data_IF_880077127751
#
_entry.id   IF_880077127751
#
_cell.length_a   1.000
_cell.length_b   1.000
_cell.length_c   1.000
_cell.angle_alpha   90.00
_cell.angle_beta   90.00
_cell.angle_gamma   90.00
#
_symmetry.space_group_name_H-M   'P 1'
#
loop_
_entity.id
_entity.type
_entity.pdbx_description
1 polymer ?
#
# COMPACT_ATOMS: atom_id res chain seq x y z
N UNK A 1 -4.56 2.78 -20.00
CA UNK A 1 -5.49 3.45 -19.23
C UNK A 1 -5.27 3.02 -18.07
N UNK A 2 -5.32 1.70 -17.72
CA UNK A 2 -4.56 1.22 -16.09
C UNK A 2 -2.95 0.88 -15.51
N UNK A 3 -2.65 1.14 -14.85
CA UNK A 3 -1.41 0.91 -14.10
C UNK A 3 -1.41 -0.25 -13.03
N UNK A 4 -0.25 -1.43 -13.22
CA UNK A 4 -0.47 -2.46 -12.20
C UNK A 4 1.32 -2.99 -12.46
N UNK A 5 1.58 -2.97 -10.96
CA UNK A 5 3.21 -3.20 -10.58
C UNK A 5 3.08 -4.76 -10.30
N UNK A 6 3.73 -5.68 -11.15
CA UNK A 6 3.96 -6.86 -10.51
C UNK A 6 5.89 -6.80 -10.88
N UNK A 7 5.97 -7.83 -9.45
CA UNK A 7 7.74 -8.57 -8.96
C UNK A 7 7.77 -8.69 -10.34
N UNK A 8 9.11 -9.21 -10.45
CA UNK A 8 10.08 -10.37 -11.63
C UNK A 8 10.19 -11.33 -10.89
N UNK A 9 9.65 -12.13 -9.66
CA UNK A 9 9.31 -13.60 -9.21
C UNK A 9 7.67 -13.93 -8.29
N UNK A 10 6.94 -12.79 -8.98
CA UNK A 10 5.54 -12.61 -8.75
C UNK A 10 4.47 -13.07 -9.70
N UNK A 11 4.06 -13.47 -9.56
CA UNK A 11 2.54 -13.86 -10.88
C UNK A 11 1.46 -13.60 -10.85
N UNK A 12 0.49 -13.17 -11.77
CA UNK A 12 -1.26 -12.66 -11.70
C UNK A 12 -1.77 -14.24 -12.15
N UNK A 13 -2.62 -14.42 -11.61
CA UNK A 13 -3.39 -15.73 -11.93
C UNK A 13 -4.73 -15.36 -13.69
N UNK A 14 -4.29 -16.00 -14.05
CA UNK A 14 -4.78 -15.39 -15.82
C UNK A 14 -6.15 -15.65 -15.81
N UNK A 15 -7.01 -16.54 -15.15
CA UNK A 15 -8.24 -16.03 -15.14
C UNK A 15 -8.92 -15.11 -14.31
N UNK A 16 -8.42 -14.78 -13.60
CA UNK A 16 -8.59 -13.50 -12.56
C UNK A 16 -8.42 -12.50 -13.21
N UNK A 17 -7.10 -12.43 -14.00
CA UNK A 17 -7.26 -11.00 -14.45
C UNK A 17 -8.00 -10.96 -16.19
N UNK A 18 -7.93 -11.66 -17.02
CA UNK A 18 -8.76 -12.48 -18.03
C UNK A 18 -10.59 -11.49 -17.35
N UNK A 19 -11.16 -11.50 -16.20
CA UNK A 19 -12.03 -11.33 -15.45
C UNK A 19 -11.63 -9.85 -15.44
N UNK A 20 -10.80 -9.44 -14.81
CA UNK A 20 -10.86 -7.82 -14.14
C UNK A 20 -10.55 -7.36 -15.66
N UNK A 21 -9.87 -7.69 -16.95
CA UNK A 21 -9.38 -6.57 -17.81
C UNK A 21 -11.11 -6.17 -18.89
N UNK A 22 -12.36 -7.69 -18.66
CA UNK A 22 -13.29 -7.79 -19.25
C UNK A 22 -14.27 -7.26 -18.14
N UNK A 23 -14.28 -6.37 -17.35
CA UNK A 23 -14.82 -5.62 -16.33
C UNK A 23 -14.44 -4.79 -16.25
N UNK A 24 -13.16 -4.06 -16.53
CA UNK A 24 -12.38 -2.99 -17.17
C UNK A 24 -12.84 -2.17 -18.45
N UNK A 25 -12.95 -3.64 -19.40
CA UNK A 25 -13.49 -2.76 -20.87
C UNK A 25 -15.00 -2.56 -20.79
N UNK A 26 -15.58 -3.37 -20.25
CA UNK A 26 -17.13 -2.49 -19.80
C UNK A 26 -17.32 -1.50 -19.11
N UNK A 27 -16.10 -0.99 -17.96
CA UNK A 27 -16.42 0.31 -17.23
C UNK A 27 -15.82 1.29 -17.85
N UNK A 28 -14.50 1.24 -18.43
CA UNK A 28 -14.40 2.32 -19.61
C UNK A 28 -15.20 2.47 -20.61
N UNK A 29 -16.16 1.75 -21.46
CA UNK A 29 -17.05 1.80 -22.57
C UNK A 29 -18.07 2.60 -22.30
N UNK A 30 -18.22 2.57 -20.53
CA UNK A 30 -20.09 2.76 -19.97
C UNK A 30 -19.26 4.40 -19.67
N UNK A 31 -18.11 4.81 -19.72
CA UNK A 31 -17.79 6.25 -19.12
C UNK A 31 -17.67 6.13 -17.72
N UNK A 32 -17.33 5.25 -17.20
CA UNK A 32 -17.50 4.50 -15.39
C UNK A 32 -16.46 3.81 -14.72
N UNK A 33 -15.39 4.39 -15.68
CA UNK A 33 -13.86 3.93 -15.02
C UNK A 33 -13.20 4.33 -13.96
N UNK A 34 -13.25 3.40 -12.77
CA UNK A 34 -12.82 3.53 -11.06
C UNK A 34 -11.40 4.03 -11.77
N UNK A 35 -11.22 5.34 -10.82
CA UNK A 35 -10.04 5.81 -10.37
C UNK A 35 -8.43 4.31 -9.35
N UNK A 36 -9.42 3.53 -8.90
CA UNK A 36 -8.83 2.44 -8.55
C UNK A 36 -9.20 0.83 -8.50
N UNK A 37 -9.13 0.25 -9.32
CA UNK A 37 -9.64 -0.95 -9.08
C UNK A 37 -8.52 -1.91 -8.19
N UNK A 38 -9.34 -2.86 -6.89
CA UNK A 38 -8.50 -3.43 -5.84
C UNK A 38 -9.07 -4.98 -6.23
N UNK A 39 -8.35 -5.69 -6.02
CA UNK A 39 -8.15 -7.25 -5.91
C UNK A 39 -7.77 -7.53 -4.86
N UNK A 40 -8.20 -9.04 -4.45
CA UNK A 40 -7.01 -9.61 -3.54
C UNK A 40 -5.83 -9.93 -3.90
N UNK A 41 -4.72 -10.70 -3.01
CA UNK A 41 -3.77 -11.48 -3.22
C UNK A 41 -3.62 -12.66 -2.75
N UNK A 42 -2.63 -13.27 -2.72
CA UNK A 42 -1.86 -14.40 -2.18
C UNK A 42 -1.21 -14.64 -1.54
N UNK A 43 -0.27 -15.06 -0.69
CA UNK A 43 0.84 -15.18 -0.35
C UNK A 43 0.90 -16.97 -0.51
N UNK A 44 1.95 -17.17 -1.51
CA UNK A 44 2.53 -18.48 -1.91
C UNK A 44 3.35 -19.27 -1.06
N UNK A 45 3.56 -19.54 -0.18
CA UNK A 45 4.67 -20.66 0.61
C UNK A 45 4.87 -21.65 -0.85
N UNK A 46 5.63 -21.60 -1.29
CA UNK A 46 6.12 -22.78 -2.15
C UNK A 46 6.25 -24.05 -1.57
N UNK A 47 7.47 -23.47 -0.73
CA UNK A 47 7.96 -24.47 -0.12
C UNK A 47 7.52 -25.74 1.18
N UNK A 48 6.26 -25.19 1.38
CA UNK A 48 5.71 -26.18 1.93
C UNK A 48 4.06 -26.55 1.38
N UNK A 49 3.92 -25.76 0.51
CA UNK A 49 2.31 -26.07 -0.86
C UNK A 49 1.65 -25.12 0.35
N UNK A 50 1.40 -24.67 0.86
CA UNK A 50 0.57 -23.55 1.51
C UNK A 50 0.21 -22.59 0.64
N UNK A 51 -0.71 -22.04 0.86
CA UNK A 51 -1.29 -20.62 0.32
C UNK A 51 -2.07 -19.74 1.56
N UNK A 52 -2.08 -18.21 1.86
CA UNK A 52 -2.81 -17.25 2.62
C UNK A 52 -3.55 -16.88 1.60
N UNK A 53 -4.58 -16.04 1.80
CA UNK A 53 -5.37 -14.93 0.70
C UNK A 53 -5.25 -13.62 1.66
N UNK A 54 -5.32 -12.75 1.58
CA UNK A 54 -5.75 -11.33 2.05
C UNK A 54 -6.34 -10.76 0.71
N UNK A 55 -8.22 -10.78 1.86
CA UNK A 55 -9.25 -10.22 0.93
C UNK A 55 -10.04 -9.54 1.62
N UNK A 56 -10.61 -8.59 1.22
CA UNK A 56 -11.25 -7.36 1.30
C UNK A 56 -12.74 -6.96 1.81
N UNK A 57 -13.32 -8.43 1.24
CA UNK A 57 -15.32 -8.36 1.50
C UNK A 57 -15.70 -7.68 2.62
N UNK A 58 -14.59 -7.58 4.29
CA UNK A 58 -15.40 -6.61 5.00
C UNK A 58 -15.03 -4.67 5.26
N UNK A 59 -13.97 -4.85 3.95
CA UNK A 59 -13.90 -3.33 3.88
C UNK A 59 -14.95 -2.68 2.71
N UNK A 60 -14.67 -3.53 1.51
CA UNK A 60 -15.11 -2.76 0.05
C UNK A 60 -16.35 -3.34 -0.20
N UNK A 61 -17.42 -2.48 -0.29
CA UNK A 61 -18.05 -3.15 -1.53
C UNK A 61 -18.22 -3.50 -2.20
N UNK A 62 -18.18 -4.78 -3.04
CA UNK A 62 -18.32 -5.57 -3.98
C UNK A 62 -18.54 -5.35 -5.28
N UNK A 63 -18.20 -5.83 -6.40
CA UNK A 63 -19.09 -5.63 -8.29
C UNK A 63 -20.03 -4.28 -8.01
N UNK A 64 -19.24 -2.59 -7.86
CA UNK A 64 -20.02 -1.72 -7.97
C UNK A 64 -18.80 -0.29 -7.38
N UNK A 65 -19.20 0.38 -8.31
CA UNK A 65 -18.68 1.60 -8.11
C UNK A 65 -18.89 1.88 -6.31
N UNK A 66 -17.46 2.58 -5.71
CA UNK A 66 -17.92 3.52 -4.46
C UNK A 66 -16.73 4.30 -4.20
N UNK A 67 -17.06 4.91 -3.59
CA UNK A 67 -16.10 5.92 -2.55
C UNK A 67 -15.51 5.85 -1.53
N UNK A 68 -14.58 6.43 -0.96
CA UNK A 68 -14.47 6.45 0.36
C UNK A 68 -15.50 6.51 1.79
N UNK A 69 -16.65 7.06 1.24
CA UNK A 69 -17.65 7.47 2.31
C UNK A 69 -17.98 5.61 2.75
N UNK A 70 -18.06 4.61 1.37
CA UNK A 70 -18.26 3.37 1.45
C UNK A 70 -17.65 2.33 2.00
N UNK A 71 -16.14 2.90 2.71
CA UNK A 71 -15.52 2.12 3.03
C UNK A 71 -15.27 1.99 4.34
N UNK A 72 -15.21 0.84 4.91
CA UNK A 72 -15.41 0.25 6.29
C UNK A 72 -14.02 0.47 7.16
N UNK A 73 -14.31 -0.45 8.09
CA UNK A 73 -12.75 -0.67 8.66
C UNK A 73 -11.79 -1.55 7.81
N UNK A 74 -10.55 -1.46 8.40
CA UNK A 74 -9.27 -2.62 7.86
C UNK A 74 -9.08 -2.84 9.20
N UNK A 75 -8.87 -4.59 9.34
CA UNK A 75 -8.38 -5.04 10.80
C UNK A 75 -6.88 -4.63 10.92
N UNK A 76 -6.39 -5.06 11.94
CA UNK A 76 -5.10 -4.68 12.36
C UNK A 76 -4.05 -5.14 11.19
N UNK A 77 -4.37 -6.47 10.85
CA UNK A 77 -3.44 -7.11 9.65
C UNK A 77 -3.90 -6.68 7.98
N UNK A 78 -4.59 -5.94 8.21
CA UNK A 78 -5.09 -5.78 6.92
C UNK A 78 -4.88 -3.81 6.15
N UNK A 79 -3.90 -4.21 5.00
CA UNK A 79 -3.45 -2.60 4.48
C UNK A 79 -3.64 -3.12 3.32
N UNK A 80 -3.71 -2.15 2.38
CA UNK A 80 -3.83 -2.30 0.83
C UNK A 80 -2.27 -2.01 0.65
N UNK A 81 -1.89 -3.17 -0.16
CA UNK A 81 -0.46 -3.37 -0.79
C UNK A 81 -0.28 -2.95 -2.27
N UNK A 82 0.69 -2.86 -2.37
CA UNK A 82 0.50 -2.85 -4.51
C UNK A 82 0.53 -4.30 -5.34
N UNK A 83 0.19 -5.01 -4.52
CA UNK A 83 -0.41 -6.29 -4.86
C UNK A 83 -1.83 -6.02 -5.12
N UNK A 84 -2.78 -5.36 -4.29
CA UNK A 84 -4.04 -5.44 -4.10
C UNK A 84 -4.38 -4.54 -5.35
N UNK A 85 -3.87 -3.21 -5.48
CA UNK A 85 -4.02 -2.06 -6.49
C UNK A 85 -3.64 -2.27 -7.57
N UNK A 86 -4.79 -1.54 -8.79
CA UNK A 86 -4.11 -1.20 -10.09
C UNK A 86 -4.69 0.41 -10.31
N UNK A 87 -3.99 1.19 -10.38
CA UNK A 87 -4.19 2.42 -10.34
C UNK A 87 -4.55 2.95 -11.60
N UNK A 88 -5.86 3.74 -12.38
CA UNK A 88 -5.82 4.37 -13.62
C UNK A 88 -4.93 5.52 -13.48
N UNK A 89 -3.94 5.85 -14.40
CA UNK A 89 -2.84 6.10 -14.61
C UNK A 89 -2.77 7.29 -15.10
N UNK A 90 -4.02 7.85 -15.16
CA UNK A 90 -4.29 9.18 -15.12
C UNK A 90 -3.99 9.98 -13.49
N UNK A 91 -3.92 8.98 -12.55
CA UNK A 91 -4.30 9.31 -11.45
C UNK A 91 -2.89 9.39 -10.50
N UNK A 92 -2.11 8.50 -11.36
CA UNK A 92 -1.23 8.09 -11.14
C UNK A 92 0.14 9.55 -11.11
N UNK A 93 -0.27 10.44 -12.45
CA UNK A 93 0.18 11.37 -13.35
C UNK A 93 -0.36 12.83 -12.36
N UNK A 94 -1.56 12.68 -12.45
CA UNK A 94 -2.18 13.89 -10.92
C UNK A 94 -1.61 13.43 -9.49
N UNK A 95 -1.02 13.12 -9.35
CA UNK A 95 -0.17 13.16 -8.08
C UNK A 95 0.86 13.25 -7.91
N UNK A 96 1.53 13.26 -9.02
CA UNK A 96 3.03 14.15 -9.23
C UNK A 96 4.18 12.78 -8.14
N UNK A 97 3.86 11.89 -7.84
CA UNK A 97 4.88 10.82 -7.51
C UNK A 97 5.98 10.34 -8.53
N UNK A 98 7.10 10.52 -7.36
CA UNK A 98 8.42 9.98 -8.30
C UNK A 98 9.45 9.20 -7.24
N UNK A 99 9.33 8.09 -7.57
CA UNK A 99 9.71 7.11 -6.74
C UNK A 99 11.04 7.51 -6.55
N UNK A 100 11.87 7.24 -5.50
CA UNK A 100 13.25 7.16 -5.08
C UNK A 100 13.79 6.14 -5.94
N UNK A 101 14.92 6.67 -6.60
CA UNK A 101 15.99 5.21 -7.03
C UNK A 101 16.82 4.10 -5.96
N UNK A 102 17.38 3.47 -6.76
CA UNK A 102 18.09 2.27 -5.57
C UNK A 102 17.24 2.26 -4.36
N UNK A 103 16.08 2.00 -4.03
CA UNK A 103 15.14 1.93 -2.55
C UNK A 103 14.45 1.20 -2.60
N UNK A 104 14.24 0.26 -1.69
CA UNK A 104 13.58 -0.78 -1.49
C UNK A 104 12.47 -0.22 -0.52
N UNK A 105 11.04 -0.82 -0.64
CA UNK A 105 10.30 -0.14 0.18
C UNK A 105 8.85 0.70 -0.57
N UNK A 106 9.18 1.15 -1.71
CA UNK A 106 8.95 2.20 -2.46
C UNK A 106 7.58 2.04 -2.94
N UNK A 107 7.31 0.71 -2.84
CA UNK A 107 5.92 0.04 -2.99
C UNK A 107 4.67 0.75 -2.05
N UNK A 108 4.81 1.18 -0.90
CA UNK A 108 4.67 1.95 0.37
C UNK A 108 4.06 2.92 -0.41
N UNK A 109 4.69 4.08 -1.02
CA UNK A 109 4.55 5.48 -1.78
C UNK A 109 3.47 5.42 -3.03
N UNK A 110 3.83 4.04 -3.75
CA UNK A 110 3.02 3.71 -4.82
C UNK A 110 1.64 3.68 -4.62
N UNK A 111 1.32 2.87 -3.52
CA UNK A 111 0.13 2.74 -2.58
C UNK A 111 -0.69 3.53 -2.06
N UNK A 112 0.17 4.68 -1.08
CA UNK A 112 -0.44 5.60 -0.36
C UNK A 112 -0.38 7.15 -1.19
N UNK A 113 0.77 7.15 -1.97
CA UNK A 113 0.60 8.58 -2.39
C UNK A 113 -0.90 9.39 -3.00
N UNK A 114 -1.36 8.70 -3.98
CA UNK A 114 -2.07 8.44 -4.93
C UNK A 114 -3.64 8.53 -4.02
N UNK A 115 -3.51 8.03 -3.16
CA UNK A 115 -4.94 7.74 -2.49
C UNK A 115 -5.94 9.44 -2.27
N UNK A 116 -5.32 10.61 -1.83
CA UNK A 116 -6.06 11.31 -1.69
C UNK A 116 -6.48 11.74 -3.32
N UNK A 117 -6.11 11.56 -4.67
CA UNK A 117 -6.44 11.24 -5.86
C UNK A 117 -7.57 10.30 -6.61
N UNK A 118 -7.99 9.63 -5.51
CA UNK A 118 -8.47 8.29 -5.79
C UNK A 118 -10.52 8.97 -5.42
N UNK A 119 -11.11 9.16 -6.44
CA UNK A 119 -12.47 10.03 -6.33
C UNK A 119 -13.37 8.60 -6.32
N UNK A 120 -13.30 7.55 -6.92
CA UNK A 120 -13.90 6.48 -7.28
C UNK A 120 -13.12 5.14 -8.05
N UNK A 121 -13.52 4.09 -6.66
CA UNK A 121 -13.33 2.61 -6.49
C UNK A 121 -13.92 1.63 -7.04
N UNK A 122 -13.61 0.66 -7.09
CA UNK A 122 -13.87 -1.07 -7.51
C UNK A 122 -13.47 -1.79 -7.06
N UNK A 123 -14.27 -2.59 -6.25
CA UNK A 123 -13.48 -4.27 -5.88
C UNK A 123 -14.20 -5.45 -6.46
N UNK A 124 -13.48 -6.24 -6.74
CA UNK A 124 -13.20 -7.55 -7.33
C UNK A 124 -13.00 -8.65 -6.69
N UNK A 125 -13.75 -9.73 -5.81
CA UNK A 125 -13.18 -10.49 -4.67
C UNK A 125 -12.63 -11.68 -5.59
N UNK A 126 -11.72 -10.95 -6.17
CA UNK A 126 -10.83 -12.06 -7.18
C UNK A 126 -9.45 -12.43 -6.33
N UNK A 127 -8.56 -13.34 -6.05
CA UNK A 127 -7.72 -13.84 -5.94
C UNK A 127 -6.37 -13.64 -7.07
N UNK A 128 -6.36 -12.37 -7.83
CA UNK A 128 -5.44 -11.97 -8.91
C UNK A 128 -3.94 -11.53 -8.93
N UNK A 129 -3.61 -11.71 -7.82
CA UNK A 129 -1.97 -11.30 -7.46
C UNK A 129 -1.55 -12.49 -5.99
N UNK A 130 -0.50 -13.34 -7.32
CA UNK A 130 0.43 -14.40 -6.72
C UNK A 130 1.94 -13.66 -5.78
N UNK A 131 2.02 -13.61 -4.73
CA UNK A 131 2.58 -13.24 -4.49
C UNK A 131 3.99 -14.55 -3.84
N UNK A 132 5.21 -14.78 -4.09
CA UNK A 132 5.64 -15.87 -3.64
C UNK A 132 6.75 -15.65 -3.00
N UNK A 133 6.61 -16.52 -1.92
CA UNK A 133 7.23 -16.40 -0.46
C UNK A 133 8.23 -17.99 0.02
N UNK A 134 9.42 -17.54 0.27
CA UNK A 134 10.04 -18.61 0.91
C UNK A 134 11.66 -18.39 0.09
N UNK A 135 11.85 -17.46 -0.31
CA UNK A 135 13.26 -17.21 -1.07
C UNK A 135 14.48 -16.40 0.45
N UNK A 136 15.36 -16.90 0.42
CA UNK A 136 16.15 -16.29 1.76
C UNK A 136 16.74 -15.06 1.37
N UNK A 137 16.73 -14.59 -0.02
CA UNK A 137 17.12 -13.20 -0.40
C UNK A 137 15.70 -12.02 -0.19
N UNK A 138 14.86 -12.57 0.04
CA UNK A 138 13.65 -11.70 -0.16
C UNK A 138 13.63 -10.63 1.04
N UNK A 139 13.16 -9.41 0.15
CA UNK A 139 13.34 -7.79 1.15
C UNK A 139 12.35 -7.70 2.47
N UNK A 140 11.78 -8.71 2.47
CA UNK A 140 10.81 -8.87 4.17
C UNK A 140 11.46 -9.74 4.83
N UNK A 141 12.72 -10.37 4.71
CA UNK A 141 13.45 -11.45 5.59
C UNK A 141 13.70 -10.16 6.85
N UNK A 142 13.67 -10.24 7.93
CA UNK A 142 14.37 -9.54 9.00
C UNK A 142 16.07 -9.02 8.97
N UNK A 143 16.64 -10.01 9.03
CA UNK A 143 17.89 -9.53 8.60
C UNK A 143 18.55 -8.75 7.55
N UNK A 144 17.31 -8.56 6.97
CA UNK A 144 17.78 -7.98 5.40
C UNK A 144 17.09 -6.47 5.24
N UNK A 145 15.71 -6.36 6.28
CA UNK A 145 15.24 -5.45 6.28
C UNK A 145 15.79 -4.48 7.86
N UNK A 146 16.86 -5.25 8.86
CA UNK A 146 17.62 -4.20 9.71
C UNK A 146 18.50 -4.00 8.52
N UNK A 147 19.01 -4.70 7.91
CA UNK A 147 20.30 -4.14 6.94
C UNK A 147 20.11 -2.88 5.85
N UNK A 148 18.60 -2.23 5.62
CA UNK A 148 18.32 -1.96 5.09
C UNK A 148 17.49 -0.56 5.77
N UNK A 149 17.71 -0.83 6.49
CA UNK A 149 16.37 0.38 7.54
C UNK A 149 16.83 2.07 7.24
N UNK A 150 17.71 2.29 6.78
CA UNK A 150 17.95 3.77 5.95
C UNK A 150 17.02 4.25 4.98
N UNK A 151 16.96 2.97 4.12
CA UNK A 151 16.07 2.94 3.25
C UNK A 151 14.25 2.98 3.94
N UNK A 152 13.70 2.20 4.39
CA UNK A 152 12.71 2.30 5.46
C UNK A 152 12.42 3.75 5.76
N UNK A 153 13.10 4.07 6.72
CA UNK A 153 12.89 5.65 7.35
C UNK A 153 12.86 6.50 5.88
N UNK A 154 13.82 6.32 4.46
CA UNK A 154 13.78 7.59 3.67
C UNK A 154 12.26 7.31 2.90
N UNK A 155 11.94 6.20 3.42
CA UNK A 155 10.13 5.72 2.58
C UNK A 155 9.45 6.38 3.55
N UNK A 156 9.47 6.47 4.84
CA UNK A 156 8.21 7.00 5.70
C UNK A 156 8.41 7.68 5.90
N UNK A 157 9.69 8.88 6.15
CA UNK A 157 10.20 10.35 5.83
C UNK A 157 8.87 10.68 4.73
N UNK A 158 9.34 9.83 3.39
CA UNK A 158 8.52 10.86 2.39
C UNK A 158 7.16 10.68 2.40
N UNK A 159 6.62 9.56 3.00
CA UNK A 159 4.92 9.56 3.31
C UNK A 159 4.47 10.13 4.29
N UNK A 160 5.54 10.90 5.30
CA UNK A 160 5.15 11.87 6.19
C UNK A 160 4.99 13.13 5.50
N UNK A 161 5.45 13.47 4.25
CA UNK A 161 5.82 15.14 3.83
C UNK A 161 4.78 14.22 2.77
N UNK A 162 4.41 14.15 1.76
CA UNK A 162 3.97 13.89 0.30
C UNK A 162 2.30 14.03 0.72
N UNK A 163 1.72 14.29 2.29
CA UNK A 163 0.46 14.66 2.10
C UNK A 163 0.40 15.42 3.33
N UNK A 164 -0.78 16.35 3.20
CA UNK A 164 -1.23 17.40 4.56
C UNK A 164 -2.27 16.42 4.70
N UNK A 165 -2.12 15.69 5.89
CA UNK A 165 -3.33 14.86 6.45
C UNK A 165 -4.46 15.57 7.21
N UNK A 166 -4.49 17.04 7.50
CA UNK A 166 -5.14 18.07 7.75
C UNK A 166 -6.12 19.06 6.38
N UNK A 167 -5.51 18.42 5.06
CA UNK A 167 -6.31 19.12 3.93
C UNK A 167 -7.33 18.09 3.96
N UNK A 168 -7.43 16.73 4.50
CA UNK A 168 -8.18 15.25 4.33
C UNK A 168 -9.22 15.44 5.85
N UNK A 169 -9.59 16.57 6.66
CA UNK A 169 -10.17 16.41 7.55
C UNK A 169 -11.91 16.21 7.31
N UNK A 170 -12.19 16.81 5.96
CA UNK A 170 -13.36 16.56 5.37
C UNK A 170 -14.03 15.26 4.88
N UNK A 171 -12.65 14.47 4.60
CA UNK A 171 -13.01 13.10 3.78
C UNK A 171 -12.49 12.28 5.20
N UNK A 172 -12.95 12.16 6.35
CA UNK A 172 -12.80 11.26 7.64
C UNK A 172 -12.65 10.49 6.83
N UNK A 173 -13.04 9.42 6.55
CA UNK A 173 -12.55 7.44 6.22
C UNK A 173 -11.07 7.50 5.03
N UNK A 174 -11.17 8.06 4.26
CA UNK A 174 -9.67 8.67 3.82
C UNK A 174 -8.62 9.13 4.95
N UNK A 175 -8.87 9.91 5.12
CA UNK A 175 -7.92 10.15 6.64
C UNK A 175 -7.47 9.37 7.50
N UNK A 176 -8.46 8.77 8.26
CA UNK A 176 -8.43 7.73 9.03
C UNK A 176 -7.84 6.48 8.50
N UNK A 177 -7.59 6.35 7.33
CA UNK A 177 -6.90 5.27 6.45
C UNK A 177 -5.45 5.79 7.02
N UNK A 178 -5.24 6.97 5.77
CA UNK A 178 -3.96 7.33 5.88
C UNK A 178 -3.42 7.33 6.88
N UNK A 179 -3.82 7.75 8.06
CA UNK A 179 -3.27 7.96 9.65
C UNK A 179 -2.51 6.47 9.98
N UNK A 180 -3.53 5.70 9.50
CA UNK A 180 -3.27 3.85 10.28
C UNK A 180 -2.26 3.38 9.16
N UNK A 181 -2.34 3.54 8.23
CA UNK A 181 -0.85 3.65 7.13
C UNK A 181 0.59 3.74 7.75
N UNK A 182 0.27 5.53 7.84
CA UNK A 182 1.67 5.99 8.46
C UNK A 182 2.10 5.48 9.80
N UNK A 183 0.99 5.23 10.36
CA UNK A 183 1.08 4.40 11.59
C UNK A 183 1.94 3.03 11.87
N UNK A 184 1.50 2.47 10.99
CA UNK A 184 2.20 1.20 10.43
C UNK A 184 3.28 1.04 10.18
N UNK A 185 3.77 1.90 9.53
CA UNK A 185 4.65 2.32 8.48
C UNK A 185 5.99 3.22 9.87
N UNK A 186 5.55 3.54 10.50
CA UNK A 186 6.04 4.13 11.40
C UNK A 186 6.59 3.19 12.55
N UNK A 187 5.64 1.96 13.14
CA UNK A 187 5.77 0.80 14.18
C UNK A 187 6.81 -0.38 13.28
N UNK A 188 6.40 -0.44 12.07
CA UNK A 188 7.75 -0.95 11.33
C UNK A 188 8.86 -0.50 10.91
N UNK A 189 9.32 0.40 11.26
CA UNK A 189 10.13 1.50 11.30
C UNK A 189 11.13 1.28 12.82
N UNK A 190 10.35 1.49 13.80
CA UNK A 190 10.89 1.22 15.07
C UNK A 190 11.19 -0.20 15.51
N UNK A 191 10.50 -1.03 14.90
CA UNK A 191 10.68 -2.52 15.47
C UNK A 191 12.02 -3.16 14.48
N UNK A 192 12.12 -2.27 13.62
CA UNK A 192 13.69 -3.07 13.09
C UNK A 192 14.75 -1.84 13.48
N UNK A 193 14.60 -0.86 14.05
CA UNK A 193 15.81 -0.03 14.76
C UNK A 193 15.69 -0.60 16.13
N UNK A 194 14.55 -1.28 16.66
CA UNK A 194 14.88 -2.00 18.16
C UNK A 194 15.41 -3.41 17.82
N UNK A 195 15.38 -3.72 17.06
CA UNK A 195 16.02 -5.11 16.49
C UNK A 195 17.33 -5.06 16.44
N UNK A 196 17.61 -3.65 15.87
CA UNK A 196 19.45 -3.55 15.36
C UNK A 196 20.22 -3.47 16.89
N UNK A 197 18.91 -2.71 17.83
CA UNK A 197 19.40 -2.31 19.55
C UNK A 197 20.81 -1.68 19.43
N UNK A 198 21.81 -0.94 17.88
CA UNK A 198 22.82 -0.14 18.71
C UNK A 198 22.37 1.00 18.75
N UNK A 199 23.25 2.06 19.36
CA UNK A 199 23.31 3.60 19.82
C UNK A 199 23.05 4.28 18.89
N UNK A 200 23.20 3.99 17.24
CA UNK A 200 23.28 4.41 16.20
C UNK A 200 21.38 4.79 16.07
N UNK A 201 21.13 2.93 16.08
CA UNK A 201 19.60 2.84 15.57
C UNK A 201 18.72 3.86 16.87
N UNK A 202 19.06 3.78 17.92
CA UNK A 202 18.21 4.33 18.81
C UNK A 202 18.05 5.72 18.63
N UNK A 203 19.31 6.56 18.16
CA UNK A 203 19.28 7.45 17.63
C UNK A 203 18.60 7.68 16.68
N UNK A 204 18.67 6.96 15.29
CA UNK A 204 17.67 7.32 14.33
C UNK A 204 15.94 6.84 14.88
N UNK A 205 15.78 6.27 15.78
CA UNK A 205 14.41 6.05 15.85
C UNK A 205 14.23 7.40 16.97
N UNK A 206 14.93 8.13 17.70
CA UNK A 206 14.09 9.54 18.16
C UNK A 206 14.06 10.61 17.68
N UNK A 207 15.24 10.31 16.32
CA UNK A 207 15.03 11.48 15.01
C UNK A 207 13.86 11.22 14.11
N UNK A 208 13.30 9.66 14.02
CA UNK A 208 12.09 9.69 13.16
C UNK A 208 10.98 10.05 13.92
N UNK A 209 10.51 10.14 15.25
CA UNK A 209 9.48 10.45 15.88
C UNK A 209 9.75 11.65 15.94
N UNK A 210 10.91 12.31 15.90
CA UNK A 210 11.16 14.22 15.70
C UNK A 210 10.71 14.36 14.86
N UNK A 211 10.56 13.99 13.53
CA UNK A 211 10.30 14.30 12.41
C UNK A 211 9.03 14.26 11.78
N UNK A 212 8.25 13.40 12.46
CA UNK A 212 6.52 13.12 12.47
C UNK A 212 5.89 14.10 13.68
N UNK A 213 6.56 14.69 14.40
CA UNK A 213 6.15 15.65 15.53
C UNK A 213 6.35 17.15 14.79
N UNK A 214 7.38 17.07 14.29
CA UNK A 214 7.43 18.80 13.33
C UNK A 214 6.94 18.90 11.89
N UNK A 215 6.58 17.69 11.34
CA UNK A 215 5.91 17.63 9.89
C UNK A 215 4.31 17.38 10.20
N UNK A 216 3.74 16.74 11.12
CA UNK A 216 2.35 16.78 11.32
C UNK A 216 1.71 17.39 12.19
N UNK A 217 0.37 17.68 12.26
CA UNK A 217 -0.04 18.09 13.77
C UNK A 217 -0.33 17.53 14.92
N UNK A 218 -1.03 17.85 15.95
CA UNK A 218 -0.77 16.94 17.03
C UNK A 218 -2.17 16.17 17.08
N UNK A 219 -3.13 16.11 16.33
CA UNK A 219 -4.09 15.15 16.20
C UNK A 219 -3.56 14.00 15.16
N UNK A 220 -2.43 13.71 14.42
CA UNK A 220 -1.61 12.85 13.48
C UNK A 220 -1.21 11.59 14.39
N UNK A 221 -0.74 12.02 15.58
CA UNK A 221 0.06 10.91 16.39
C UNK A 221 -0.23 10.59 17.93
#
# INVERSE_FOLDING_TARGET
LYYKVVDSDDWLDTDALKKVLERLTTLVARGTAPDLMICNYVYEHVEDGTSHTVRYTNVFPQNRLFDWVHVRHFRPDQNLLMHSVMYRTEVLRQCGMVLPKHTFYVDNIFVYQPLPYVKSMYYMDLDLYRYFIGRADQSVNESVMIGRVDQQLRVTKHMIDCQDLDALKGQKRLRTYMVHYLSVMMAVSDIFLLLDGSAEAHAKKAELWQYLKDHVTPGVY
#
